data_IF_527844043594
#
_entry.id   IF_527844043594
#
_cell.length_a   1.000
_cell.length_b   1.000
_cell.length_c   1.000
_cell.angle_alpha   90.00
_cell.angle_beta   90.00
_cell.angle_gamma   90.00
#
_symmetry.space_group_name_H-M   'P 1'
#
loop_
_entity.id
_entity.type
_entity.pdbx_description
1 polymer ?
#
# COMPACT_ATOMS: atom_id res chain seq x y z
N UNK A 1 30.95 1.59 4.05
CA UNK A 1 30.02 0.22 3.49
C UNK A 1 29.15 -0.06 3.24
N UNK A 2 27.87 1.23 2.60
CA UNK A 2 26.44 1.01 2.50
C UNK A 2 26.23 -0.30 1.64
N UNK A 3 24.97 -0.88 2.65
CA UNK A 3 24.45 -2.70 1.76
C UNK A 3 23.01 -1.57 1.11
N UNK A 4 23.20 -0.77 0.13
CA UNK A 4 21.71 -0.76 -0.68
C UNK A 4 20.92 -2.20 -1.43
N UNK A 5 20.33 -2.84 0.28
CA UNK A 5 19.68 -3.83 -0.07
C UNK A 5 18.44 -3.94 -0.90
N UNK A 6 18.58 -4.27 -2.28
CA UNK A 6 17.55 -4.40 -3.20
C UNK A 6 16.36 -5.29 -3.35
N UNK A 7 16.30 -5.41 -2.12
CA UNK A 7 15.49 -6.82 -2.00
C UNK A 7 14.13 -6.30 -1.23
N UNK A 8 13.70 -4.98 -0.99
CA UNK A 8 12.51 -4.24 -1.14
C UNK A 8 11.36 -4.75 -2.24
N UNK A 9 12.14 -3.86 -3.79
CA UNK A 9 11.59 -3.90 -4.84
C UNK A 9 11.38 -5.07 -5.72
N UNK A 10 12.83 -6.11 -5.28
CA UNK A 10 12.61 -7.91 -5.83
C UNK A 10 11.33 -8.40 -5.20
N UNK A 11 11.36 -8.20 -3.87
CA UNK A 11 10.19 -9.04 -2.99
C UNK A 11 8.56 -8.39 -3.12
N UNK A 12 8.25 -7.56 -3.61
CA UNK A 12 7.21 -7.20 -4.43
C UNK A 12 7.10 -7.43 -5.72
N UNK A 13 7.70 -7.10 -6.33
CA UNK A 13 8.08 -8.35 -7.64
C UNK A 13 7.54 -9.68 -7.64
N UNK A 14 8.28 -10.35 -6.59
CA UNK A 14 8.08 -11.79 -6.67
C UNK A 14 6.51 -12.01 -6.03
N UNK A 15 5.75 -10.80 -4.89
CA UNK A 15 4.60 -11.07 -4.49
C UNK A 15 3.61 -10.93 -5.61
N UNK A 16 3.76 -10.27 -6.61
CA UNK A 16 2.81 -9.88 -7.70
C UNK A 16 2.83 -11.14 -8.59
N UNK A 17 3.71 -11.40 -9.21
CA UNK A 17 4.29 -12.73 -10.20
C UNK A 17 3.53 -14.06 -9.29
N UNK A 18 3.69 -14.51 -7.83
CA UNK A 18 3.06 -15.42 -7.33
C UNK A 18 1.64 -14.98 -7.06
N UNK A 19 1.09 -14.03 -7.19
CA UNK A 19 -0.18 -13.95 -6.58
C UNK A 19 -1.50 -13.70 -7.75
N UNK A 20 -0.52 -13.48 -9.31
CA UNK A 20 -1.34 -12.83 -10.42
C UNK A 20 -1.12 -14.48 -10.98
N UNK A 21 -0.23 -15.17 -10.93
CA UNK A 21 -0.19 -16.68 -11.68
C UNK A 21 -1.04 -17.83 -10.60
N UNK A 22 -1.23 -17.47 -9.46
CA UNK A 22 -2.16 -18.56 -9.07
C UNK A 22 -3.34 -18.14 -8.82
N UNK A 23 -4.00 -16.60 -8.69
CA UNK A 23 -5.50 -16.19 -9.17
C UNK A 23 -6.09 -15.97 -10.27
N UNK A 24 -5.25 -16.32 -11.53
CA UNK A 24 -5.37 -15.91 -12.85
C UNK A 24 -5.65 -17.83 -13.14
N UNK A 25 -5.07 -18.70 -12.74
CA UNK A 25 -5.52 -20.32 -13.21
C UNK A 25 -6.57 -20.61 -11.79
N UNK A 26 -6.91 -20.05 -11.14
CA UNK A 26 -7.83 -20.34 -9.99
C UNK A 26 -9.31 -19.61 -10.60
N UNK A 27 -9.51 -18.53 -11.12
CA UNK A 27 -10.25 -17.68 -11.80
C UNK A 27 -10.83 -18.20 -13.08
N UNK A 28 -9.93 -19.00 -14.28
CA UNK A 28 -9.97 -19.87 -15.07
C UNK A 28 -10.96 -20.55 -15.06
N UNK A 29 -10.22 -21.78 -14.20
CA UNK A 29 -10.79 -22.75 -13.40
C UNK A 29 -11.90 -22.83 -13.03
N UNK A 30 -12.63 -21.40 -12.07
CA UNK A 30 -13.99 -20.90 -11.78
C UNK A 30 -14.61 -20.29 -12.50
N UNK A 31 -14.15 -20.18 -13.71
CA UNK A 31 -15.07 -18.86 -15.26
C UNK A 31 -15.61 -17.77 -14.78
N UNK A 32 -14.72 -16.95 -13.81
CA UNK A 32 -15.22 -15.90 -13.44
C UNK A 32 -13.77 -14.99 -13.13
N UNK A 33 -13.55 -13.53 -12.80
CA UNK A 33 -12.27 -12.93 -11.97
C UNK A 33 -11.88 -13.07 -11.34
N UNK A 34 -10.61 -12.82 -10.93
CA UNK A 34 -10.10 -13.12 -9.93
C UNK A 34 -10.58 -12.30 -8.93
N UNK A 35 -10.60 -13.03 -8.01
CA UNK A 35 -11.48 -12.54 -6.55
C UNK A 35 -10.93 -10.94 -6.46
N UNK A 36 -11.12 -10.20 -5.70
CA UNK A 36 -11.03 -8.66 -5.05
C UNK A 36 -10.45 -9.03 -3.75
N UNK A 37 -8.98 -9.74 -3.03
CA UNK A 37 -8.14 -9.67 -2.06
C UNK A 37 -8.74 -8.81 -1.27
N UNK A 38 -9.38 -9.17 -0.39
CA UNK A 38 -9.26 -8.52 1.13
C UNK A 38 -8.24 -8.38 1.88
N UNK A 39 -8.15 -7.07 2.63
CA UNK A 39 -7.47 -6.51 3.59
C UNK A 39 -7.74 -6.62 5.26
N UNK A 40 -8.08 -7.33 5.92
CA UNK A 40 -8.61 -6.86 7.05
C UNK A 40 -8.14 -6.80 8.37
N UNK A 41 -6.67 -6.43 7.55
CA UNK A 41 -5.74 -6.37 9.25
C UNK A 41 -5.58 -4.49 8.72
N UNK A 42 -5.11 -3.64 10.30
CA UNK A 42 -4.96 -2.47 10.20
C UNK A 42 -3.99 -1.88 9.03
N UNK A 43 -4.15 -0.87 8.75
CA UNK A 43 -3.64 -0.66 7.55
C UNK A 43 -3.57 1.15 7.50
N UNK A 44 -2.21 1.37 7.16
CA UNK A 44 -2.18 2.90 7.20
C UNK A 44 -1.72 2.93 5.60
N UNK A 45 -2.75 4.16 4.76
CA UNK A 45 -1.91 4.10 3.67
C UNK A 45 -1.68 5.93 3.65
N UNK A 46 -0.14 5.99 3.32
CA UNK A 46 0.21 7.04 3.33
C UNK A 46 0.03 8.00 1.86
N UNK A 47 -0.46 8.76 1.39
CA UNK A 47 -0.62 9.42 -0.38
C UNK A 47 -0.17 10.73 -0.37
N UNK A 48 0.55 10.96 -1.71
CA UNK A 48 0.78 12.34 -1.68
C UNK A 48 -0.09 12.93 -3.15
N UNK A 49 -0.87 13.75 -2.50
CA UNK A 49 -1.48 14.89 -3.40
C UNK A 49 -1.65 15.32 -4.57
N UNK A 50 -0.02 15.27 -4.70
CA UNK A 50 0.46 16.15 -6.03
C UNK A 50 1.23 15.01 -6.80
N UNK A 51 0.67 13.69 -6.86
CA UNK A 51 1.38 12.64 -7.70
C UNK A 51 0.72 12.59 -9.48
N UNK A 52 1.76 12.43 -10.35
CA UNK A 52 1.37 12.88 -11.42
C UNK A 52 1.11 11.56 -12.45
N UNK A 53 1.68 10.53 -11.64
CA UNK A 53 1.40 9.31 -12.02
C UNK A 53 -0.14 8.58 -11.52
N UNK A 54 -0.47 8.43 -10.24
CA UNK A 54 -1.58 8.08 -9.96
C UNK A 54 -2.26 9.07 -9.21
N UNK A 55 -4.05 8.88 -9.77
CA UNK A 55 -4.89 10.23 -9.28
C UNK A 55 -5.31 9.98 -7.88
N UNK A 56 -5.51 10.62 -7.23
CA UNK A 56 -6.04 11.02 -5.61
C UNK A 56 -7.55 10.00 -5.27
N UNK A 57 -8.52 10.09 -6.55
CA UNK A 57 -9.22 9.02 -6.64
C UNK A 57 -8.97 7.51 -6.40
N UNK A 58 -7.83 7.03 -6.79
CA UNK A 58 -7.54 6.06 -6.33
C UNK A 58 -7.65 5.52 -4.94
N UNK A 59 -7.56 6.48 -3.80
CA UNK A 59 -7.48 6.27 -2.60
C UNK A 59 -8.78 5.54 -2.20
N UNK A 60 -9.66 6.31 -2.22
CA UNK A 60 -11.30 6.25 -1.95
C UNK A 60 -11.74 4.69 -2.01
N UNK A 61 -11.28 4.26 -3.39
CA UNK A 61 -11.38 2.94 -3.92
C UNK A 61 -11.34 1.50 -2.35
N UNK A 62 -9.98 2.10 -1.92
CA UNK A 62 -8.99 1.05 -1.10
C UNK A 62 -10.09 0.81 0.03
N UNK A 63 -11.19 1.51 0.85
CA UNK A 63 -12.24 1.50 1.78
C UNK A 63 -13.04 0.18 1.23
N UNK A 64 -13.26 0.00 -0.07
CA UNK A 64 -14.20 -1.24 -0.44
C UNK A 64 -13.38 -2.81 0.00
N UNK A 65 -11.60 -2.78 -0.21
CA UNK A 65 -11.11 -4.03 0.14
C UNK A 65 -10.28 -3.97 1.30
N UNK A 66 -9.85 -3.14 2.33
CA UNK A 66 -9.26 -2.50 3.31
C UNK A 66 -9.63 -2.24 4.20
N UNK A 67 -9.86 -2.91 5.15
CA UNK A 67 -10.33 -2.66 6.56
C UNK A 67 -9.82 -3.08 8.22
N UNK A 68 -9.18 -2.55 9.01
CA UNK A 68 -9.67 -0.61 8.68
C UNK A 68 -8.79 -0.30 8.31
N UNK A 69 -9.39 0.69 7.37
CA UNK A 69 -7.65 1.51 6.83
C UNK A 69 -7.78 3.14 7.37
N UNK A 70 -6.60 3.47 7.83
CA UNK A 70 -6.39 5.17 8.33
C UNK A 70 -5.50 5.44 6.67
N UNK A 71 -6.33 6.77 6.36
CA UNK A 71 -5.66 7.42 5.17
C UNK A 71 -4.96 8.42 5.66
N UNK A 72 -3.50 8.93 5.25
CA UNK A 72 -2.91 10.28 5.55
C UNK A 72 -2.57 10.84 4.56
N UNK A 73 -3.08 11.86 4.03
CA UNK A 73 -3.09 12.94 3.12
C UNK A 73 -1.76 13.71 2.93
N UNK A 74 -0.54 13.70 1.98
CA UNK A 74 0.56 14.25 2.33
C UNK A 74 0.02 15.86 1.38
N UNK A 75 -0.37 16.94 1.10
CA UNK A 75 -0.60 17.85 0.22
C UNK A 75 0.68 18.26 -0.51
N UNK A 76 1.45 18.26 0.07
CA UNK A 76 2.75 18.96 -0.26
C UNK A 76 3.55 18.04 -1.38
N UNK A 77 3.52 16.79 -1.15
CA UNK A 77 3.90 15.51 -1.89
C UNK A 77 3.50 14.84 -2.75
N UNK A 78 4.18 14.57 -3.43
CA UNK A 78 3.89 13.75 -5.15
C UNK A 78 4.16 12.15 -5.00
N UNK A 79 4.85 11.42 -5.66
CA UNK A 79 4.70 9.97 -5.74
C UNK A 79 5.33 9.42 -4.68
N UNK A 80 6.23 9.89 -4.32
CA UNK A 80 7.56 9.67 -3.23
C UNK A 80 7.27 10.06 -1.65
N UNK A 81 5.88 10.43 -0.96
CA UNK A 81 5.71 10.63 -0.29
C UNK A 81 7.22 11.22 1.62
N UNK A 82 7.43 9.47 0.79
CA UNK A 82 8.56 9.33 2.73
C UNK A 82 9.84 10.00 2.24
N UNK A 83 10.11 10.03 0.83
CA UNK A 83 11.28 10.82 0.25
C UNK A 83 11.37 12.48 0.24
N UNK A 84 9.80 12.83 0.05
CA UNK A 84 9.59 14.04 -0.02
C UNK A 84 9.13 15.25 1.60
N UNK A 85 8.61 14.08 2.77
CA UNK A 85 8.04 14.37 3.77
C UNK A 85 8.76 13.36 4.69
N UNK A 86 10.45 12.77 4.87
CA UNK A 86 10.51 11.92 5.85
C UNK A 86 10.42 12.25 7.21
N UNK A 87 10.41 13.10 8.08
CA UNK A 87 9.84 13.60 9.06
C UNK A 87 8.53 13.30 9.39
N UNK A 88 7.67 13.42 8.53
CA UNK A 88 6.25 13.55 8.93
C UNK A 88 5.95 11.80 8.71
N UNK A 89 6.12 11.46 7.50
CA UNK A 89 6.03 9.64 7.63
C UNK A 89 6.79 9.03 8.55
N UNK A 90 7.57 9.09 9.19
CA UNK A 90 8.22 8.55 10.19
C UNK A 90 7.34 9.10 11.69
N UNK A 91 6.69 10.08 11.71
CA UNK A 91 5.95 10.17 13.07
C UNK A 91 4.67 9.57 12.56
N UNK A 92 3.87 9.22 11.20
CA UNK A 92 2.77 8.68 11.30
C UNK A 92 2.90 7.23 11.45
N UNK A 93 4.29 6.96 10.73
CA UNK A 93 4.54 5.56 10.92
C UNK A 93 4.52 4.84 12.51
N UNK A 94 5.35 5.46 12.76
CA UNK A 94 5.48 5.15 14.78
C UNK A 94 4.29 5.44 15.37
N UNK A 95 3.00 6.30 15.09
CA UNK A 95 1.79 6.37 15.78
C UNK A 95 1.14 5.13 15.32
N UNK A 96 1.04 5.39 14.26
CA UNK A 96 0.62 3.59 13.71
C UNK A 96 0.79 2.21 14.12
N UNK A 97 2.15 2.43 14.62
CA UNK A 97 2.82 1.30 15.22
C UNK A 97 3.14 1.09 16.80
N UNK A 98 2.57 2.36 17.21
CA UNK A 98 2.58 2.44 18.78
C UNK A 98 1.21 1.65 19.22
N UNK A 99 2.15 0.36 20.14
CA UNK A 99 0.43 -0.78 20.21
C UNK A 99 -0.39 -0.11 21.24
N UNK A 100 -0.28 1.15 21.57
CA UNK A 100 -1.53 1.43 22.57
C UNK A 100 -2.13 2.36 22.01
N UNK A 101 -2.18 2.29 20.62
CA UNK A 101 -3.04 3.69 19.53
C UNK A 101 -4.13 2.29 19.64
N UNK A 102 -5.31 2.74 19.81
CA UNK A 102 -6.61 2.31 19.60
C UNK A 102 -6.38 2.10 17.84
N UNK A 103 -6.65 0.82 17.49
CA UNK A 103 -6.87 -0.26 16.28
C UNK A 103 -7.87 0.48 15.54
#
# INVERSE_FOLDING_TARGET
>A
MERTDSSGPLNHYRAIGRDTVVDGITSMLRGGLPPQRRVDLPTLLVWGERDPVLDSGLVDRHHAVVEPLSVRRFAESGHWPHAAQPGRTTDELLAFLDPSSPA
#
